data_IF_629490215517
#
_entry.id   IF_629490215517
#
_cell.length_a   1.000
_cell.length_b   1.000
_cell.length_c   1.000
_cell.angle_alpha   90.00
_cell.angle_beta   90.00
_cell.angle_gamma   90.00
#
_symmetry.space_group_name_H-M   'P 1'
#
loop_
_entity.id
_entity.type
_entity.pdbx_description
1 polymer ?
#
# COMPACT_ATOMS: atom_id res chain seq x y z
N UNK A 1 -7.17 -25.27 4.02
CA UNK A 1 -6.07 -24.93 3.27
C UNK A 1 -6.21 -24.00 2.18
N UNK A 2 -7.40 -25.15 1.26
CA UNK A 2 -8.26 -24.61 0.14
C UNK A 2 -8.83 -23.10 0.46
N UNK A 3 -9.63 -22.86 1.73
CA UNK A 3 -9.74 -21.66 1.76
C UNK A 3 -9.30 -20.39 1.90
N UNK A 4 -8.50 -20.56 2.67
CA UNK A 4 -7.02 -20.24 2.82
C UNK A 4 -6.61 -19.08 1.64
N UNK A 5 -6.41 -20.05 0.75
CA UNK A 5 -5.69 -19.94 -0.47
C UNK A 5 -6.91 -18.59 -1.19
N UNK A 6 -8.00 -19.18 -1.00
CA UNK A 6 -8.77 -18.16 -2.05
C UNK A 6 -9.17 -17.03 -1.36
N UNK A 7 -9.07 -16.94 -0.17
CA UNK A 7 -9.18 -15.75 0.63
C UNK A 7 -8.00 -14.95 0.21
N UNK A 8 -6.81 -15.72 0.49
CA UNK A 8 -5.57 -15.00 0.03
C UNK A 8 -5.16 -14.32 -1.35
N UNK A 9 -5.97 -15.00 -1.90
CA UNK A 9 -5.85 -14.53 -3.71
C UNK A 9 -6.97 -13.39 -4.02
N UNK A 10 -8.11 -13.58 -3.34
CA UNK A 10 -9.39 -12.75 -3.23
C UNK A 10 -8.82 -10.98 -2.58
N UNK A 11 -8.16 -11.50 -1.95
CA UNK A 11 -7.42 -9.97 -1.01
C UNK A 11 -6.29 -9.49 -2.44
N UNK A 12 -5.55 -10.54 -2.18
CA UNK A 12 -4.33 -9.57 -3.24
C UNK A 12 -4.86 -9.05 -4.64
N UNK A 13 -5.60 -10.02 -5.47
CA UNK A 13 -6.85 -9.21 -6.42
C UNK A 13 -7.75 -8.22 -6.09
N UNK A 14 -7.91 -7.69 -5.15
CA UNK A 14 -8.65 -6.75 -4.17
C UNK A 14 -7.57 -5.32 -4.00
N UNK A 15 -6.21 -5.82 -3.79
CA UNK A 15 -5.49 -4.82 -3.54
C UNK A 15 -4.99 -4.67 -5.06
N UNK A 16 -4.78 -5.32 -5.37
CA UNK A 16 -4.12 -5.07 -6.91
C UNK A 16 -4.88 -4.10 -7.60
N UNK A 17 -5.97 -4.46 -7.81
CA UNK A 17 -6.74 -3.68 -8.68
C UNK A 17 -6.88 -2.26 -7.76
N UNK A 18 -6.88 -1.92 -6.45
CA UNK A 18 -7.20 -0.32 -6.50
C UNK A 18 -5.75 0.25 -6.53
N UNK A 19 -4.34 -0.56 -5.97
CA UNK A 19 -3.02 -0.17 -6.56
C UNK A 19 -3.25 0.47 -8.23
N UNK A 20 -3.68 -0.65 -8.57
CA UNK A 20 -3.29 -0.40 -10.09
C UNK A 20 -4.70 0.83 -10.39
N UNK A 21 -5.42 0.88 -10.01
CA UNK A 21 -6.50 1.93 -10.22
C UNK A 21 -5.90 3.43 -9.78
N UNK A 22 -4.90 3.47 -8.81
CA UNK A 22 -4.32 4.08 -8.29
C UNK A 22 -2.92 4.72 -9.28
N UNK A 23 -2.43 3.88 -9.77
CA UNK A 23 -1.63 3.96 -10.70
C UNK A 23 -2.28 5.07 -12.29
N UNK A 24 -3.07 4.33 -12.93
CA UNK A 24 -4.39 4.62 -13.91
C UNK A 24 -4.41 6.53 -13.79
N UNK A 25 -5.27 6.59 -12.27
CA UNK A 25 -5.51 7.77 -11.76
C UNK A 25 -4.77 8.75 -11.94
N UNK A 26 -3.48 8.38 -11.54
CA UNK A 26 -2.86 9.28 -11.53
C UNK A 26 -2.39 9.46 -13.01
N UNK A 27 -1.56 8.69 -13.60
CA UNK A 27 -1.67 8.71 -15.22
C UNK A 27 -2.52 9.71 -15.92
N UNK A 28 -3.79 9.23 -15.90
CA UNK A 28 -4.78 9.92 -16.09
C UNK A 28 -5.03 11.66 -15.74
N UNK A 29 -4.90 11.81 -14.73
CA UNK A 29 -4.59 13.14 -13.92
C UNK A 29 -3.00 14.02 -14.25
N UNK A 30 -2.04 13.32 -14.89
CA UNK A 30 -0.94 13.96 -15.81
C UNK A 30 -1.16 14.41 -17.23
N UNK A 31 -1.82 13.71 -17.32
CA UNK A 31 -2.49 13.32 -18.87
C UNK A 31 -2.82 14.65 -19.07
N UNK A 32 -4.05 14.90 -18.11
CA UNK A 32 -5.35 16.84 -18.31
C UNK A 32 -4.85 17.46 -17.68
N UNK A 33 -3.05 17.32 -17.48
CA UNK A 33 -2.39 18.38 -17.15
C UNK A 33 -2.48 19.25 -15.68
N UNK A 34 -3.47 18.40 -14.53
CA UNK A 34 -3.75 19.09 -13.43
C UNK A 34 -2.76 18.67 -12.34
N UNK A 35 -2.21 17.49 -12.38
CA UNK A 35 -1.22 17.45 -11.39
C UNK A 35 -0.11 16.10 -11.94
N UNK A 36 0.89 16.27 -11.95
CA UNK A 36 1.71 14.76 -12.05
C UNK A 36 2.86 15.15 -11.49
N UNK A 37 2.24 13.95 -10.33
CA UNK A 37 2.96 13.69 -9.46
C UNK A 37 4.70 12.67 -9.83
N UNK A 38 5.20 12.56 -9.17
CA UNK A 38 6.92 11.62 -9.86
C UNK A 38 6.30 10.44 -8.88
N UNK A 39 6.72 9.62 -10.46
CA UNK A 39 6.43 7.77 -10.27
C UNK A 39 7.72 7.67 -9.61
N UNK A 40 8.38 8.25 -9.32
CA UNK A 40 9.46 7.34 -8.46
C UNK A 40 8.84 7.09 -6.86
N UNK A 41 8.28 8.13 -6.61
CA UNK A 41 7.74 8.08 -5.25
C UNK A 41 6.37 7.07 -5.22
N UNK A 42 5.78 7.43 -6.13
CA UNK A 42 4.45 6.84 -5.76
C UNK A 42 4.51 4.77 -6.39
N UNK A 43 5.79 4.66 -7.01
CA UNK A 43 6.43 3.20 -6.73
C UNK A 43 6.80 2.54 -5.60
N UNK A 44 8.06 4.03 -5.13
CA UNK A 44 8.46 3.33 -3.48
C UNK A 44 6.76 3.20 -2.82
N UNK A 45 5.93 4.20 -2.56
CA UNK A 45 5.13 3.91 -1.57
C UNK A 45 3.74 2.32 -1.90
N UNK A 46 3.98 2.33 -3.20
CA UNK A 46 3.65 0.83 -4.02
C UNK A 46 4.34 -0.28 -3.06
N UNK A 47 5.45 0.11 -2.98
CA UNK A 47 6.39 -0.90 -3.17
C UNK A 47 6.51 -1.55 -1.38
N UNK A 48 6.00 -0.46 -0.32
CA UNK A 48 6.39 -0.19 1.28
C UNK A 48 4.77 -1.33 0.75
N UNK A 49 3.51 -1.12 0.24
CA UNK A 49 2.77 -1.00 0.97
C UNK A 49 2.20 -3.20 0.04
N UNK A 50 2.97 -3.44 -0.81
CA UNK A 50 3.16 -4.62 -1.50
C UNK A 50 4.05 -5.77 -0.74
N UNK A 51 4.87 -5.05 0.11
CA UNK A 51 6.08 -5.43 1.06
C UNK A 51 5.29 -6.09 2.40
N UNK A 52 4.39 -5.05 2.70
CA UNK A 52 3.19 -5.00 4.12
C UNK A 52 2.44 -6.63 3.40
N UNK A 53 1.58 -5.92 2.31
CA UNK A 53 1.05 -7.31 2.10
C UNK A 53 1.13 -8.85 1.78
N UNK A 54 2.49 -8.77 1.13
CA UNK A 54 3.14 -10.33 0.96
C UNK A 54 3.80 -10.75 2.37
N UNK A 55 3.96 -9.71 3.38
CA UNK A 55 4.10 -10.65 4.71
C UNK A 55 2.99 -10.63 5.54
N UNK A 56 2.07 -9.83 5.43
CA UNK A 56 0.82 -10.52 5.86
C UNK A 56 -0.18 -11.64 5.83
N UNK A 57 0.33 -11.56 4.39
CA UNK A 57 -0.08 -12.65 3.37
C UNK A 57 0.22 -14.28 3.50
N UNK A 58 1.85 -14.25 3.74
CA UNK A 58 3.28 -15.10 4.30
C UNK A 58 2.94 -15.60 5.47
N UNK A 59 2.24 -14.56 6.81
CA UNK A 59 2.07 -15.16 7.96
C UNK A 59 0.85 -15.71 7.95
N UNK A 60 -0.44 -15.21 7.00
CA UNK A 60 -1.56 -15.85 6.96
C UNK A 60 -1.19 -17.77 6.07
N UNK A 61 -0.67 -17.74 5.44
CA UNK A 61 -0.11 -18.82 5.06
C UNK A 61 0.10 -19.95 6.10
N UNK A 62 1.32 -19.12 6.83
CA UNK A 62 1.54 -20.11 7.87
C UNK A 62 1.13 -20.18 8.93
N UNK A 63 0.28 -19.26 8.95
CA UNK A 63 -1.19 -19.50 10.60
C UNK A 63 -0.37 -18.66 11.74
N UNK A 64 0.09 -18.11 11.52
CA UNK A 64 0.96 -16.48 12.41
C UNK A 64 -0.42 -16.36 13.02
N UNK A 65 -0.37 -16.46 13.92
CA UNK A 65 -1.61 -15.36 15.00
C UNK A 65 -1.56 -13.90 14.90
N UNK A 66 -0.20 -13.37 14.91
CA UNK A 66 -0.01 -12.42 15.06
C UNK A 66 0.04 -11.23 13.87
N UNK A 67 -0.62 -11.28 12.96
CA UNK A 67 -0.55 -10.98 11.68
C UNK A 67 -0.56 -9.00 11.90
N UNK A 68 -2.20 -8.95 12.83
CA UNK A 68 -2.38 -7.24 13.41
C UNK A 68 -1.12 -6.68 13.92
N UNK A 69 -0.05 -7.50 14.83
CA UNK A 69 1.30 -7.13 15.25
C UNK A 69 2.11 -6.48 13.97
N UNK A 70 2.20 -7.65 13.00
CA UNK A 70 3.21 -7.18 11.97
C UNK A 70 2.69 -6.46 11.05
N UNK A 71 0.94 -6.38 10.70
CA UNK A 71 0.77 -4.91 10.08
C UNK A 71 1.22 -3.88 10.75
N UNK A 72 0.85 -3.50 12.02
CA UNK A 72 1.09 -2.27 13.07
C UNK A 72 2.86 -2.06 12.88
N UNK A 73 3.49 -2.93 12.87
CA UNK A 73 5.00 -2.66 12.66
C UNK A 73 5.64 -2.22 11.48
N UNK A 74 4.77 -2.32 10.37
CA UNK A 74 5.25 -2.20 9.04
C UNK A 74 4.56 -0.64 8.70
N UNK A 75 3.05 -0.62 9.78
CA UNK A 75 2.86 1.27 9.80
C UNK A 75 3.71 1.82 10.11
N UNK A 76 4.75 1.34 11.36
CA UNK A 76 5.52 2.53 11.69
C UNK A 76 6.51 2.20 10.76
N UNK A 77 7.00 1.44 10.10
CA UNK A 77 8.17 1.40 9.09
C UNK A 77 7.72 2.64 7.81
N UNK A 78 6.52 2.36 7.59
CA UNK A 78 5.70 3.24 6.92
C UNK A 78 6.39 4.38 6.82
N UNK A 79 5.44 5.04 8.07
CA UNK A 79 5.83 6.32 8.92
C UNK A 79 7.28 6.89 8.96
N UNK A 80 8.29 6.03 8.96
CA UNK A 80 9.73 6.51 8.94
C UNK A 80 9.82 6.27 7.61
N UNK A 81 9.81 5.74 6.84
CA UNK A 81 9.85 5.88 5.65
C UNK A 81 9.71 6.96 4.30
N UNK A 82 8.29 7.36 4.97
CA UNK A 82 7.65 8.89 4.68
C UNK A 82 8.46 9.99 5.21
N UNK A 83 8.99 9.79 6.34
CA UNK A 83 9.99 10.91 6.62
C UNK A 83 11.01 11.46 6.10
N UNK A 84 11.71 9.43 5.56
CA UNK A 84 12.73 9.87 4.69
C UNK A 84 12.79 10.60 3.38
N UNK A 85 11.47 9.97 2.78
CA UNK A 85 10.96 10.40 1.41
C UNK A 85 10.86 11.98 1.65
N UNK A 86 10.33 12.29 2.14
CA UNK A 86 10.01 14.11 2.50
C UNK A 86 11.25 14.73 3.04
N UNK A 87 12.05 14.13 3.53
CA UNK A 87 13.70 15.04 3.32
C UNK A 87 14.21 14.89 1.76
N UNK A 88 14.08 13.80 1.62
CA UNK A 88 15.55 13.67 0.62
C UNK A 88 14.38 13.82 -0.89
N UNK A 89 13.44 13.37 -1.14
CA UNK A 89 12.98 14.34 -2.10
C UNK A 89 12.12 15.43 -2.75
N UNK A 90 12.75 15.86 -3.28
CA UNK A 90 11.97 17.64 -3.76
C UNK A 90 10.73 17.43 -4.56
N UNK A 91 10.78 16.34 -5.01
CA UNK A 91 9.71 16.23 -5.40
C UNK A 91 8.22 15.94 -4.89
N UNK A 92 8.37 15.58 -3.45
CA UNK A 92 7.10 14.96 -2.57
C UNK A 92 7.08 16.48 -1.70
N UNK A 93 8.00 17.55 -1.38
CA UNK A 93 7.80 18.61 -0.96
C UNK A 93 6.67 19.67 -1.75
N UNK A 94 7.21 19.45 -3.33
CA UNK A 94 6.24 20.35 -4.23
C UNK A 94 4.83 19.88 -3.91
N UNK A 95 4.67 18.48 -3.86
CA UNK A 95 3.42 17.97 -4.16
C UNK A 95 2.97 17.70 -2.64
N UNK A 96 3.37 17.56 -1.58
CA UNK A 96 2.80 17.04 -0.09
C UNK A 96 1.68 16.43 0.18
N UNK A 97 0.40 17.69 -0.32
CA UNK A 97 -0.51 17.14 -0.07
C UNK A 97 -1.24 16.03 -0.53
N UNK A 98 -0.62 15.88 -2.17
CA UNK A 98 -1.16 14.75 -2.84
C UNK A 98 -0.68 13.49 -2.64
N UNK A 99 0.59 13.43 -2.19
CA UNK A 99 1.13 12.59 -1.54
C UNK A 99 1.24 12.22 -0.69
N UNK A 100 0.27 12.89 0.49
CA UNK A 100 -0.01 12.54 1.35
C UNK A 100 -1.65 11.92 1.50
N UNK A 101 -2.29 12.11 0.70
CA UNK A 101 -3.58 11.70 0.01
C UNK A 101 -3.67 10.49 -0.25
N UNK A 102 -2.53 9.83 -1.19
CA UNK A 102 -2.33 8.62 -2.25
C UNK A 102 -1.91 7.37 -1.05
N UNK A 103 -0.59 8.36 0.03
CA UNK A 103 0.12 7.37 0.98
C UNK A 103 -1.42 6.90 2.27
N UNK A 104 -2.47 7.43 2.50
CA UNK A 104 -3.40 7.27 3.12
C UNK A 104 -4.98 6.47 2.57
N UNK A 105 -4.38 6.27 1.21
CA UNK A 105 -5.48 5.28 0.27
C UNK A 105 -4.60 4.28 0.26
N UNK A 106 -2.84 3.90 0.33
CA UNK A 106 -2.58 2.83 -0.29
C UNK A 106 -2.98 2.18 1.74
N UNK A 107 -3.07 2.90 3.04
CA UNK A 107 -2.76 1.90 4.18
C UNK A 107 -4.20 1.84 4.04
N UNK A 108 -5.54 2.61 3.40
CA UNK A 108 -6.98 1.82 3.56
C UNK A 108 -6.85 0.56 2.97
N UNK A 109 -6.18 0.48 1.92
CA UNK A 109 -5.97 -0.53 1.23
C UNK A 109 -5.60 -1.63 1.74
N UNK A 110 -4.30 -2.10 2.55
CA UNK A 110 -3.40 -2.82 3.30
C UNK A 110 -4.21 -3.19 4.60
N UNK A 111 -5.29 -1.88 5.09
CA UNK A 111 -6.45 -2.31 6.04
C UNK A 111 -6.73 -3.37 5.66
N UNK A 112 -7.71 -3.47 4.72
CA UNK A 112 -8.96 -4.02 4.48
C UNK A 112 -8.56 -5.49 3.84
N UNK A 113 -7.06 -4.99 2.80
CA UNK A 113 -6.29 -6.59 2.94
C UNK A 113 -6.02 -7.23 4.22
N UNK A 114 -5.60 -6.83 5.36
CA UNK A 114 -5.27 -7.27 6.53
C UNK A 114 -6.59 -7.61 7.00
N UNK A 115 -7.71 -7.25 7.23
CA UNK A 115 -8.98 -7.31 7.76
C UNK A 115 -9.68 -8.49 7.13
N UNK A 116 -9.41 -8.46 5.68
CA UNK A 116 -9.85 -9.65 4.80
C UNK A 116 -9.43 -10.84 5.38
N UNK A 117 -7.89 -10.80 5.87
CA UNK A 117 -7.48 -12.50 6.19
C UNK A 117 -7.29 -12.68 7.45
N UNK A 118 -8.02 -11.82 8.20
CA UNK A 118 -8.15 -11.90 9.74
C UNK A 118 -9.40 -12.40 10.30
N UNK A 119 -10.54 -11.88 9.43
CA UNK A 119 -12.00 -12.66 9.37
C UNK A 119 -12.43 -14.18 8.98
N UNK A 120 -11.11 -14.56 8.64
CA UNK A 120 -11.21 -15.91 7.86
C UNK A 120 -10.40 -16.60 8.40
#
# INVERSE_FOLDING_TARGET
>A
MVYRKKTLLSASLGFLAVAGGMFALQWLVCAFGWLCLGYRVHILIFFLSLLLCATCGAAYLLKVKEIGFIYLAFIIVKMFALGFITVYYSEFRENVIAYFVLIWLYIAADLLFTVKLLRE
#
